data_IF_619795770453
#
_entry.id   IF_619795770453
#
_cell.length_a   1.000
_cell.length_b   1.000
_cell.length_c   1.000
_cell.angle_alpha   90.00
_cell.angle_beta   90.00
_cell.angle_gamma   90.00
#
_symmetry.space_group_name_H-M   'P 1'
#
loop_
_entity.id
_entity.type
_entity.pdbx_description
1 polymer ?
#
# COMPACT_ATOMS: atom_id res chain seq x y z
N UNK A 1 -51.46 38.98 -23.32
CA UNK A 1 -51.50 38.88 -24.75
C UNK A 1 -52.27 37.51 -25.14
N UNK A 2 -53.83 36.77 -24.58
CA UNK A 2 -54.72 35.94 -24.88
C UNK A 2 -54.08 35.04 -25.93
N UNK A 3 -54.60 34.06 -24.41
CA UNK A 3 -54.63 32.12 -24.80
C UNK A 3 -56.04 31.97 -26.61
N UNK A 4 -55.32 30.90 -26.96
CA UNK A 4 -56.55 30.63 -27.80
C UNK A 4 -57.05 28.51 -27.52
N UNK A 5 -57.98 28.54 -26.94
CA UNK A 5 -57.80 26.39 -26.96
C UNK A 5 -58.51 26.97 -28.54
N UNK A 6 -58.10 25.06 -28.54
CA UNK A 6 -58.87 24.58 -29.74
C UNK A 6 -58.83 23.24 -29.46
N UNK A 7 -60.32 22.92 -28.86
CA UNK A 7 -60.90 21.73 -29.15
C UNK A 7 -60.99 20.32 -30.25
N UNK A 8 -60.69 19.67 -30.37
CA UNK A 8 -61.20 19.15 -31.84
C UNK A 8 -62.00 17.60 -31.22
N UNK A 9 -63.20 17.26 -31.19
CA UNK A 9 -63.54 16.07 -30.76
C UNK A 9 -63.16 14.98 -32.17
N UNK A 10 -62.72 13.67 -31.41
CA UNK A 10 -62.69 12.47 -32.17
C UNK A 10 -63.69 11.68 -31.93
N UNK A 11 -63.98 10.37 -32.91
CA UNK A 11 -65.00 9.47 -33.48
C UNK A 11 -64.97 8.50 -32.29
N UNK A 12 -66.11 7.86 -31.73
CA UNK A 12 -66.35 6.76 -31.42
C UNK A 12 -65.83 5.29 -31.87
N UNK A 13 -65.33 4.48 -31.71
CA UNK A 13 -65.10 3.17 -32.24
C UNK A 13 -65.77 1.92 -31.58
N UNK A 14 -66.41 1.50 -32.28
CA UNK A 14 -67.34 0.21 -31.75
C UNK A 14 -66.18 -1.05 -31.26
N UNK A 15 -66.63 -1.41 -30.18
CA UNK A 15 -65.48 -2.67 -29.53
C UNK A 15 -66.26 -3.99 -29.69
N UNK A 16 -65.62 -4.72 -30.65
CA UNK A 16 -66.36 -6.19 -31.23
C UNK A 16 -66.02 -6.84 -30.09
N UNK A 17 -66.61 -7.28 -29.26
CA UNK A 17 -66.23 -8.15 -28.10
C UNK A 17 -66.28 -10.09 -29.10
N UNK A 18 -64.79 -10.53 -29.16
CA UNK A 18 -64.52 -11.84 -29.12
C UNK A 18 -64.48 -12.82 -28.12
N UNK A 19 -65.83 -13.63 -27.67
CA UNK A 19 -65.39 -14.74 -26.94
C UNK A 19 -63.73 -15.76 -26.98
N UNK A 20 -63.06 -15.65 -26.71
CA UNK A 20 -62.18 -16.98 -26.40
C UNK A 20 -62.55 -17.46 -25.58
N UNK A 21 -63.09 -18.74 -25.65
CA UNK A 21 -62.97 -20.25 -25.15
C UNK A 21 -61.20 -20.51 -24.56
N UNK A 22 -61.08 -20.69 -23.19
CA UNK A 22 -59.82 -20.99 -23.23
C UNK A 22 -60.06 -22.80 -23.04
N UNK A 23 -59.38 -23.43 -24.01
CA UNK A 23 -59.35 -24.57 -23.13
C UNK A 23 -58.07 -25.16 -21.80
N UNK A 24 -58.22 -24.99 -20.72
CA UNK A 24 -57.46 -25.42 -19.32
C UNK A 24 -56.25 -26.85 -20.07
N UNK A 25 -55.67 -26.89 -20.64
CA UNK A 25 -54.21 -27.71 -20.56
C UNK A 25 -53.48 -27.94 -19.56
N UNK A 26 -54.18 -28.66 -18.33
CA UNK A 26 -53.40 -29.19 -17.13
C UNK A 26 -51.72 -29.45 -17.12
N UNK A 27 -50.76 -28.68 -17.36
CA UNK A 27 -49.12 -28.83 -17.58
C UNK A 27 -48.91 -29.23 -15.96
N UNK A 28 -48.26 -30.20 -15.70
CA UNK A 28 -47.95 -30.50 -14.64
C UNK A 28 -46.17 -29.68 -15.15
N UNK A 29 -46.20 -28.13 -14.04
CA UNK A 29 -44.72 -27.95 -13.91
C UNK A 29 -43.99 -29.10 -13.02
N UNK A 30 -42.81 -29.21 -13.34
CA UNK A 30 -41.50 -29.99 -13.09
C UNK A 30 -41.06 -29.55 -11.32
N UNK A 31 -41.22 -30.43 -10.57
CA UNK A 31 -41.31 -30.00 -9.10
C UNK A 31 -39.59 -29.80 -9.52
N UNK A 32 -38.92 -28.64 -8.94
CA UNK A 32 -37.87 -28.48 -8.83
C UNK A 32 -37.24 -28.63 -7.67
N UNK A 33 -36.08 -29.35 -8.06
CA UNK A 33 -35.24 -30.08 -6.90
C UNK A 33 -34.79 -28.98 -5.71
N UNK A 34 -34.81 -29.33 -4.73
CA UNK A 34 -34.26 -28.20 -3.56
C UNK A 34 -32.76 -28.58 -4.34
N UNK A 35 -32.03 -27.21 -4.29
CA UNK A 35 -30.58 -27.26 -4.79
C UNK A 35 -30.44 -27.04 -3.04
N UNK A 36 -29.35 -27.61 -2.30
CA UNK A 36 -28.84 -27.39 -1.40
C UNK A 36 -28.02 -26.59 -0.77
N UNK A 37 -28.05 -25.83 -0.45
CA UNK A 37 -27.46 -24.68 -0.42
C UNK A 37 -26.03 -24.58 -0.01
N UNK A 38 -25.52 -24.20 -0.88
CA UNK A 38 -23.49 -24.27 -0.94
C UNK A 38 -23.06 -23.55 0.21
N UNK A 39 -22.82 -24.04 1.19
CA UNK A 39 -22.21 -23.40 2.50
C UNK A 39 -21.47 -22.74 1.84
N UNK A 40 -21.07 -21.53 2.11
CA UNK A 40 -19.68 -20.46 1.77
C UNK A 40 -18.46 -21.28 1.97
N UNK A 41 -17.36 -21.44 1.43
CA UNK A 41 -16.22 -21.94 1.78
C UNK A 41 -15.81 -21.16 2.76
N UNK A 42 -15.31 -21.73 3.71
CA UNK A 42 -14.86 -21.12 5.14
C UNK A 42 -13.82 -20.18 4.45
N UNK A 43 -13.25 -19.01 5.05
CA UNK A 43 -12.05 -18.54 4.29
C UNK A 43 -10.71 -18.97 4.97
N UNK A 44 -9.72 -19.32 3.62
CA UNK A 44 -8.61 -20.06 3.67
C UNK A 44 -7.86 -19.12 4.46
N UNK A 45 -7.32 -19.90 5.56
CA UNK A 45 -6.19 -18.98 6.42
C UNK A 45 -5.31 -18.90 5.35
N UNK A 46 -4.94 -17.44 5.79
CA UNK A 46 -3.20 -16.69 5.59
C UNK A 46 -2.32 -18.07 4.93
N UNK A 47 -1.53 -18.14 3.81
CA UNK A 47 -0.39 -18.70 4.08
C UNK A 47 0.66 -18.32 4.06
N UNK A 48 1.60 -18.22 4.82
CA UNK A 48 3.05 -17.51 4.56
C UNK A 48 4.09 -18.51 4.46
N UNK A 49 5.03 -17.97 3.63
CA UNK A 49 6.90 -18.44 3.51
C UNK A 49 6.82 -18.68 4.94
N UNK A 50 7.59 -19.41 5.63
CA UNK A 50 8.65 -20.25 6.27
C UNK A 50 9.41 -18.68 6.34
N UNK A 51 8.98 -18.34 7.72
CA UNK A 51 10.26 -17.46 8.19
C UNK A 51 11.76 -17.47 8.26
N UNK A 52 12.51 -16.85 7.34
CA UNK A 52 14.06 -16.57 7.71
C UNK A 52 14.52 -17.34 8.70
N UNK A 53 15.60 -17.97 8.72
CA UNK A 53 15.95 -18.79 9.54
C UNK A 53 17.20 -18.04 9.72
N UNK A 54 17.53 -17.71 11.21
CA UNK A 54 18.75 -16.50 11.64
C UNK A 54 18.14 -15.25 12.03
N UNK A 55 16.79 -15.17 11.40
CA UNK A 55 16.31 -13.93 11.67
C UNK A 55 16.87 -12.90 12.98
N UNK A 56 17.18 -11.92 12.84
CA UNK A 56 17.62 -10.68 13.92
C UNK A 56 16.81 -9.80 14.57
N UNK A 57 16.67 -9.60 13.08
CA UNK A 57 15.31 -7.96 13.35
C UNK A 57 14.58 -8.73 12.18
N UNK A 58 13.19 -7.78 12.25
CA UNK A 58 12.74 -7.69 10.96
C UNK A 58 11.61 -6.61 11.58
N UNK A 59 10.70 -6.08 10.06
CA UNK A 59 9.60 -5.09 10.02
C UNK A 59 8.68 -5.14 9.44
N UNK A 60 7.54 -5.12 9.05
CA UNK A 60 6.75 -4.96 8.52
C UNK A 60 6.77 -3.37 7.49
N UNK A 61 6.39 -2.88 6.26
CA UNK A 61 6.29 -1.90 5.75
C UNK A 61 5.31 -1.55 4.58
N UNK A 62 4.71 -0.29 4.48
CA UNK A 62 3.90 -0.60 3.73
C UNK A 62 3.19 1.37 3.40
N UNK A 63 2.72 1.49 2.47
CA UNK A 63 2.06 3.10 2.28
C UNK A 63 0.86 3.54 1.88
N UNK A 64 0.25 4.50 1.89
CA UNK A 64 -0.67 4.79 1.11
C UNK A 64 -2.31 4.12 1.66
N UNK A 65 -1.66 3.87 2.90
CA UNK A 65 -2.55 2.99 4.24
C UNK A 65 -3.81 3.90 4.56
N UNK A 66 -3.73 5.15 4.51
CA UNK A 66 -4.72 6.22 5.85
C UNK A 66 -6.17 6.47 5.97
N UNK A 67 -6.72 5.42 5.10
CA UNK A 67 -7.84 5.84 5.08
C UNK A 67 -8.67 5.75 6.52
N UNK A 68 -8.67 4.62 7.13
CA UNK A 68 -9.49 4.00 7.95
C UNK A 68 -10.63 3.73 7.61
N UNK A 69 -10.49 2.83 6.36
CA UNK A 69 -11.52 2.04 6.05
C UNK A 69 -10.88 0.49 5.98
N UNK A 70 -12.19 -0.69 5.68
CA UNK A 70 -12.25 -1.57 5.49
C UNK A 70 -10.66 -2.38 4.97
N UNK A 71 -10.51 -2.10 4.17
CA UNK A 71 -9.40 -2.52 2.84
C UNK A 71 -8.15 -2.13 4.12
N UNK A 72 -7.83 -1.22 4.54
CA UNK A 72 -6.64 -0.83 5.66
C UNK A 72 -7.02 -1.95 6.20
N UNK A 73 -7.85 -2.39 7.43
CA UNK A 73 -7.86 -3.04 8.21
C UNK A 73 -7.52 -4.72 7.79
N UNK A 74 -8.29 -5.17 6.69
CA UNK A 74 -7.94 -6.44 6.18
C UNK A 74 -6.19 -6.38 5.51
N UNK A 75 -5.23 -5.60 5.41
CA UNK A 75 -4.33 -5.32 4.99
C UNK A 75 -3.25 -5.35 6.49
N UNK A 76 -3.44 -4.78 7.74
CA UNK A 76 -3.47 -4.77 8.97
C UNK A 76 -3.63 -6.29 9.70
N UNK A 77 -4.61 -6.63 9.33
CA UNK A 77 -5.09 -7.94 9.87
C UNK A 77 -4.06 -8.80 9.42
N UNK A 78 -3.85 -8.99 8.29
CA UNK A 78 -2.96 -9.97 7.09
C UNK A 78 -1.55 -9.50 8.05
N UNK A 79 -1.08 -8.55 8.46
CA UNK A 79 0.50 -8.26 8.88
C UNK A 79 0.49 -8.84 10.37
N UNK A 80 -1.10 -8.58 11.26
CA UNK A 80 -0.89 -9.36 12.09
C UNK A 80 -0.89 -11.20 12.43
N UNK A 81 -1.38 -11.51 11.17
CA UNK A 81 -1.73 -12.78 11.11
C UNK A 81 -0.10 -13.24 10.51
N UNK A 82 0.66 -12.65 9.55
CA UNK A 82 2.21 -12.99 9.60
C UNK A 82 2.98 -12.74 10.79
N UNK A 83 2.85 -11.66 11.53
CA UNK A 83 3.53 -12.02 12.75
C UNK A 83 2.97 -12.88 13.73
N UNK A 84 2.11 -13.43 13.62
CA UNK A 84 1.48 -14.43 14.30
C UNK A 84 1.64 -15.72 13.96
N UNK A 85 2.23 -15.71 12.87
CA UNK A 85 2.84 -17.16 12.57
C UNK A 85 4.03 -17.53 12.31
N UNK A 86 4.88 -16.63 13.09
CA UNK A 86 6.48 -16.35 13.40
C UNK A 86 7.91 -15.77 12.82
N UNK A 87 6.86 -14.59 12.06
CA UNK A 87 8.18 -13.56 11.31
C UNK A 87 8.47 -12.80 12.23
N UNK A 88 9.24 -12.30 12.58
CA UNK A 88 9.85 -11.19 13.38
C UNK A 88 9.73 -10.70 12.94
N UNK A 89 9.27 -9.37 13.75
CA UNK A 89 8.32 -7.98 13.47
C UNK A 89 8.96 -6.90 14.73
N UNK A 90 9.53 -6.00 14.78
CA UNK A 90 10.26 -5.25 15.89
C UNK A 90 9.71 -3.56 15.78
N UNK A 91 9.35 -3.51 14.57
CA UNK A 91 8.72 -2.13 13.90
C UNK A 91 7.59 -2.62 13.09
N UNK A 92 6.45 -1.61 12.90
CA UNK A 92 6.18 -1.03 11.72
C UNK A 92 6.54 0.60 11.39
N UNK A 93 6.56 0.09 9.59
CA UNK A 93 7.36 1.45 9.01
C UNK A 93 6.56 1.74 8.15
N UNK A 94 5.97 3.14 7.62
CA UNK A 94 4.90 3.41 6.51
C UNK A 94 6.37 4.39 5.60
N UNK A 95 5.88 4.27 4.29
CA UNK A 95 6.78 4.97 3.03
C UNK A 95 5.75 6.32 3.16
N UNK A 96 4.88 6.91 4.07
CA UNK A 96 4.38 8.29 3.52
C UNK A 96 2.41 8.00 3.10
N UNK A 97 1.47 9.05 3.05
CA UNK A 97 0.22 9.14 3.05
C UNK A 97 -0.34 8.43 4.12
N UNK A 98 0.35 8.53 5.44
CA UNK A 98 -0.65 8.05 6.52
C UNK A 98 -2.09 8.19 7.04
N UNK A 99 -2.41 9.44 6.50
CA UNK A 99 -3.86 9.90 6.89
C UNK A 99 -4.81 10.35 5.53
N UNK A 100 -5.24 10.02 5.25
CA UNK A 100 -6.16 10.47 3.67
C UNK A 100 -7.60 11.61 4.85
N UNK A 101 -8.14 12.38 3.60
CA UNK A 101 -7.57 12.91 2.50
C UNK A 101 -6.36 13.90 2.64
N UNK A 102 -6.39 14.32 4.04
CA UNK A 102 -5.37 15.98 4.29
C UNK A 102 -4.29 15.85 5.56
N UNK A 103 -4.38 14.62 6.19
CA UNK A 103 -3.20 14.90 7.30
C UNK A 103 -4.01 15.01 8.44
N UNK A 104 -5.14 15.40 8.54
CA UNK A 104 -5.98 16.33 10.10
C UNK A 104 -5.90 14.93 11.19
N UNK A 105 -5.54 15.59 12.51
CA UNK A 105 -5.38 15.01 13.39
C UNK A 105 -6.52 14.42 13.90
N UNK A 106 -7.58 14.87 13.48
CA UNK A 106 -8.74 14.23 13.73
C UNK A 106 -9.37 12.99 13.32
N UNK A 107 -8.50 12.48 12.52
CA UNK A 107 -8.50 11.17 11.81
C UNK A 107 -7.41 10.30 12.18
N UNK A 108 -6.39 10.75 13.05
CA UNK A 108 -5.26 10.00 13.18
C UNK A 108 -5.37 8.29 14.40
N UNK A 109 -6.96 8.74 15.01
CA UNK A 109 -7.34 7.45 15.37
C UNK A 109 -7.53 6.73 14.30
N UNK A 110 -8.34 6.61 13.71
CA UNK A 110 -9.35 5.63 12.77
C UNK A 110 -7.83 5.36 11.83
N UNK A 111 -7.17 6.39 11.30
CA UNK A 111 -6.28 6.09 10.26
C UNK A 111 -4.74 5.55 10.99
N UNK A 112 -4.66 5.58 12.17
CA UNK A 112 -3.04 5.18 12.29
C UNK A 112 -3.25 4.12 13.79
N UNK A 113 -4.15 4.94 14.53
CA UNK A 113 -4.29 3.91 16.06
C UNK A 113 -4.80 2.88 15.75
N UNK A 114 -6.17 3.20 15.58
CA UNK A 114 -6.76 1.78 15.60
C UNK A 114 -6.75 0.61 14.65
N UNK A 115 -6.30 0.72 12.84
CA UNK A 115 -5.64 -0.09 12.15
C UNK A 115 -4.75 -1.17 12.96
N UNK A 116 -3.88 -0.69 13.46
CA UNK A 116 -2.47 -1.14 13.83
C UNK A 116 -2.58 -2.29 15.78
N UNK A 117 -3.49 -1.22 16.27
CA UNK A 117 -3.64 -1.55 17.33
C UNK A 117 -3.29 -3.54 18.29
N UNK A 118 -3.80 -4.31 17.18
CA UNK A 118 -3.52 -5.65 16.95
C UNK A 118 -2.02 -6.16 16.94
N UNK A 119 -0.80 -5.11 16.65
CA UNK A 119 0.23 -5.79 16.16
C UNK A 119 1.30 -4.16 16.91
N UNK A 120 0.68 -3.14 17.47
CA UNK A 120 1.88 -1.81 17.43
C UNK A 120 1.23 -2.31 19.26
N UNK A 121 2.88 -2.23 19.65
CA UNK A 121 3.55 -1.81 21.54
C UNK A 121 4.31 -0.85 21.51
N UNK A 122 4.72 -0.79 22.77
CA UNK A 122 6.21 0.04 23.23
C UNK A 122 7.10 -0.83 22.30
N UNK A 123 7.21 -2.25 22.12
CA UNK A 123 8.20 -2.93 21.89
C UNK A 123 8.31 -2.86 20.28
N UNK A 124 7.10 -2.58 19.78
CA UNK A 124 6.99 -2.26 18.29
C UNK A 124 5.95 -1.14 17.92
N UNK A 125 6.96 0.09 18.11
CA UNK A 125 6.56 1.44 16.95
C UNK A 125 6.38 1.18 16.10
N UNK A 126 5.65 2.53 15.31
CA UNK A 126 5.17 2.86 14.10
C UNK A 126 6.58 3.86 13.60
N UNK A 127 7.12 3.65 12.90
CA UNK A 127 7.74 4.73 12.29
C UNK A 127 7.48 5.16 10.81
N UNK A 128 7.25 6.71 10.52
CA UNK A 128 6.62 7.06 9.05
C UNK A 128 7.50 7.64 8.12
N UNK A 129 7.65 7.76 7.37
CA UNK A 129 7.90 9.11 6.20
C UNK A 129 6.55 9.88 6.38
N UNK A 130 6.50 11.09 6.07
CA UNK A 130 5.44 11.80 5.33
C UNK A 130 5.11 11.70 3.95
N UNK A 131 3.88 11.42 3.76
CA UNK A 131 3.23 11.71 1.88
C UNK A 131 3.06 13.27 2.19
N UNK A 132 2.32 13.43 0.74
CA UNK A 132 1.78 14.80 0.30
C UNK A 132 0.66 14.90 1.25
N UNK A 133 -0.39 13.67 1.14
CA UNK A 133 -1.79 14.37 1.74
C UNK A 133 -1.29 14.33 3.06
N UNK A 134 -0.13 13.80 4.06
CA UNK A 134 0.41 14.37 5.55
C UNK A 134 0.62 15.31 5.85
N UNK A 135 1.77 16.36 4.57
CA UNK A 135 2.32 17.11 4.40
C UNK A 135 1.61 18.82 4.10
N UNK A 136 0.85 18.10 2.76
CA UNK A 136 -0.26 19.76 2.01
C UNK A 136 -1.30 20.39 2.91
N UNK A 137 -1.65 19.99 3.58
CA UNK A 137 -2.34 20.87 4.80
C UNK A 137 -2.00 21.38 5.81
N UNK A 138 -0.31 20.87 6.32
CA UNK A 138 0.69 21.41 7.30
C UNK A 138 0.19 20.58 8.50
N UNK A 139 -0.45 19.51 8.59
CA UNK A 139 -0.66 18.79 9.33
C UNK A 139 0.66 17.93 9.89
N UNK A 140 1.75 17.45 9.14
CA UNK A 140 2.92 16.54 9.61
C UNK A 140 3.69 16.87 10.75
N UNK A 141 3.87 17.71 10.98
CA UNK A 141 4.33 18.03 12.50
C UNK A 141 3.76 17.52 13.40
N UNK A 142 2.31 17.75 13.30
CA UNK A 142 1.17 16.91 14.31
C UNK A 142 1.42 15.61 14.51
N UNK A 143 1.62 15.09 13.35
CA UNK A 143 1.32 13.58 12.84
C UNK A 143 2.57 12.90 13.80
N UNK A 144 4.07 13.59 13.24
CA UNK A 144 5.35 13.18 14.40
C UNK A 144 5.39 13.28 15.65
N UNK A 145 4.67 14.24 16.22
CA UNK A 145 4.43 14.76 17.37
C UNK A 145 3.78 13.84 17.98
N UNK A 146 2.42 13.23 17.55
CA UNK A 146 1.35 11.89 18.37
C UNK A 146 1.95 10.64 17.95
N UNK A 147 2.34 10.95 17.07
CA UNK A 147 3.71 9.21 17.26
C UNK A 147 4.85 9.47 17.69
N UNK A 148 5.61 10.20 18.69
CA UNK A 148 6.61 10.70 19.43
C UNK A 148 7.92 10.49 18.50
N UNK A 149 7.92 10.85 17.09
CA UNK A 149 9.03 11.10 16.04
C UNK A 149 9.55 12.00 16.03
N UNK A 150 11.05 12.09 15.55
CA UNK A 150 11.44 13.19 15.94
C UNK A 150 10.87 14.27 14.48
N UNK A 151 11.44 15.27 14.10
CA UNK A 151 11.21 16.23 12.73
C UNK A 151 11.98 15.29 11.69
N UNK A 152 11.28 15.51 10.05
CA UNK A 152 12.09 14.92 8.98
C UNK A 152 13.90 15.45 8.83
N UNK A 153 14.73 15.15 8.36
CA UNK A 153 14.36 13.55 8.11
C UNK A 153 15.47 13.13 9.41
N UNK A 154 14.95 11.91 9.55
CA UNK A 154 15.82 10.82 10.76
C UNK A 154 16.37 9.68 10.76
N UNK A 155 16.89 8.95 11.42
CA UNK A 155 17.76 7.70 11.45
C UNK A 155 16.54 6.93 12.58
N UNK A 156 16.12 5.44 12.61
CA UNK A 156 16.23 4.95 13.10
C UNK A 156 17.33 3.64 13.38
N UNK A 157 17.40 2.34 14.07
CA UNK A 157 18.68 1.58 14.04
C UNK A 157 17.42 0.19 14.61
N UNK A 158 17.52 -0.64 13.67
CA UNK A 158 17.44 -2.14 14.36
C UNK A 158 18.58 -3.10 14.38
N UNK A 159 17.85 -4.67 15.50
CA UNK A 159 19.75 -5.13 14.74
C UNK A 159 20.19 -5.09 13.26
N UNK A 160 21.52 -5.35 12.95
CA UNK A 160 21.84 -5.16 11.86
C UNK A 160 21.06 -4.43 10.51
N UNK A 161 20.64 -3.24 10.73
CA UNK A 161 20.18 -2.30 9.67
C UNK A 161 19.62 -0.91 10.65
N UNK A 162 20.13 -0.14 9.47
CA UNK A 162 19.78 1.57 9.78
C UNK A 162 18.74 2.01 8.85
N UNK A 163 17.43 2.44 9.11
CA UNK A 163 16.29 3.03 8.21
C UNK A 163 16.61 4.50 8.24
N UNK A 164 16.54 5.11 7.83
CA UNK A 164 17.06 6.39 6.80
C UNK A 164 15.44 7.20 6.28
N UNK A 165 14.88 8.11 7.07
CA UNK A 165 13.51 8.75 6.89
C UNK A 165 14.02 10.33 6.26
N UNK A 166 13.48 10.30 5.07
CA UNK A 166 13.15 11.77 4.31
C UNK A 166 11.95 12.35 3.71
N UNK A 167 12.07 13.33 4.08
CA UNK A 167 10.97 14.26 3.48
C UNK A 167 11.17 14.58 1.87
N UNK A 168 10.28 13.58 0.77
CA UNK A 168 9.81 13.78 -0.28
C UNK A 168 8.99 14.76 -0.84
N UNK A 169 8.38 15.24 0.04
CA UNK A 169 7.77 16.60 -0.18
C UNK A 169 8.46 17.43 -0.45
N UNK A 170 9.46 17.80 0.39
CA UNK A 170 10.66 19.05 0.47
C UNK A 170 12.11 18.80 -0.17
N UNK A 171 12.06 17.56 -1.74
CA UNK A 171 13.46 17.11 -1.53
C UNK A 171 14.42 18.65 -1.95
N UNK A 172 15.16 18.58 -0.63
CA UNK A 172 16.47 19.80 -1.31
C UNK A 172 17.88 19.15 -0.95
N UNK A 173 19.12 20.37 -1.66
CA UNK A 173 19.91 20.08 -0.47
C UNK A 173 20.83 19.94 0.72
N UNK A 174 19.87 20.23 1.85
CA UNK A 174 19.65 20.01 3.16
C UNK A 174 20.09 18.76 3.31
N UNK A 175 18.67 17.62 2.76
CA UNK A 175 18.25 16.55 3.27
C UNK A 175 19.13 15.79 2.28
N UNK A 176 19.62 16.20 1.21
CA UNK A 176 21.26 15.75 0.49
C UNK A 176 22.28 15.13 0.99
N UNK A 177 22.83 16.50 1.91
CA UNK A 177 23.93 16.51 2.67
C UNK A 177 23.77 15.63 3.77
N UNK A 178 22.16 15.60 4.38
CA UNK A 178 22.57 14.56 5.19
C UNK A 178 22.17 13.32 5.34
N UNK A 179 22.04 12.80 4.16
CA UNK A 179 21.39 11.52 3.76
C UNK A 179 23.65 11.20 3.32
N UNK A 180 23.73 11.62 2.44
CA UNK A 180 25.47 11.51 2.60
C UNK A 180 26.19 11.39 3.89
N UNK A 181 25.70 12.18 4.93
CA UNK A 181 26.85 12.14 6.14
C UNK A 181 26.24 11.05 6.86
N UNK A 182 25.10 11.01 7.29
CA UNK A 182 24.89 9.15 7.37
C UNK A 182 25.16 7.94 6.91
N UNK A 183 25.26 8.06 5.62
CA UNK A 183 25.71 7.11 4.74
C UNK A 183 27.07 6.54 5.09
N UNK A 184 27.93 8.07 4.95
CA UNK A 184 29.61 8.01 5.10
C UNK A 184 29.68 7.18 5.82
N UNK A 185 28.98 7.79 7.28
CA UNK A 185 29.23 7.47 8.83
C UNK A 185 29.48 5.24 8.98
N UNK A 186 30.12 5.06 9.66
CA UNK A 186 29.78 3.68 10.16
C UNK A 186 29.07 3.25 10.58
N UNK A 187 28.48 1.72 10.29
CA UNK A 187 27.49 1.67 11.09
C UNK A 187 27.02 -0.03 10.45
N UNK A 188 25.88 -0.62 10.30
CA UNK A 188 25.49 -1.78 9.87
C UNK A 188 25.16 -1.75 8.30
N UNK A 189 25.37 -2.76 7.61
CA UNK A 189 26.01 -2.88 6.37
C UNK A 189 24.37 -3.20 5.28
N UNK A 190 23.35 -3.01 5.76
CA UNK A 190 22.55 -2.97 5.78
C UNK A 190 21.98 -1.33 5.90
N UNK A 191 21.63 -0.52 5.20
CA UNK A 191 21.16 0.81 4.71
C UNK A 191 19.66 0.50 3.92
N UNK A 192 18.79 1.22 4.78
CA UNK A 192 17.36 1.02 4.31
C UNK A 192 16.99 2.39 4.32
N UNK A 193 16.36 3.18 2.90
CA UNK A 193 16.06 4.62 3.01
C UNK A 193 14.52 4.62 2.59
N UNK A 194 14.05 5.67 3.50
CA UNK A 194 12.46 5.52 3.28
C UNK A 194 12.10 7.09 3.06
N UNK A 195 11.14 6.93 1.74
CA UNK A 195 11.04 7.83 1.58
C UNK A 195 9.49 8.01 0.66
N UNK A 196 8.37 8.83 0.55
CA UNK A 196 6.88 8.72 0.15
C UNK A 196 7.22 8.86 -1.65
N UNK A 197 7.44 9.94 -2.52
CA UNK A 197 7.32 10.07 -3.68
C UNK A 197 8.24 9.28 -4.41
N UNK A 198 8.35 8.11 -5.65
CA UNK A 198 9.45 7.22 -5.72
C UNK A 198 10.09 8.00 -6.49
N UNK A 199 11.68 6.90 -6.77
CA UNK A 199 12.50 7.50 -7.49
C UNK A 199 12.16 6.68 -8.75
N UNK A 200 11.54 5.75 -8.93
CA UNK A 200 11.15 5.13 -10.21
C UNK A 200 9.88 4.20 -9.97
N UNK A 201 8.69 4.55 -10.71
CA UNK A 201 7.73 4.03 -10.64
C UNK A 201 7.09 4.26 -12.20
N UNK A 202 6.40 3.12 -12.63
CA UNK A 202 5.78 2.93 -13.50
C UNK A 202 4.11 2.61 -13.68
N UNK A 203 3.68 3.50 -12.54
CA UNK A 203 2.08 3.56 -12.23
C UNK A 203 1.75 5.09 -12.96
N UNK A 204 0.66 5.93 -12.27
CA UNK A 204 0.09 7.32 -12.59
C UNK A 204 0.76 8.42 -12.48
N UNK A 205 1.55 8.49 -10.99
CA UNK A 205 2.32 9.69 -10.56
C UNK A 205 3.93 9.49 -11.59
N UNK A 206 4.20 8.56 -11.69
CA UNK A 206 5.74 8.03 -12.54
C UNK A 206 6.93 8.35 -11.28
N UNK A 207 7.98 8.72 -11.83
CA UNK A 207 9.27 8.58 -10.76
C UNK A 207 9.32 10.37 -11.13
N UNK A 208 10.03 10.50 -9.85
CA UNK A 208 10.07 12.15 -9.21
C UNK A 208 11.31 12.27 -9.62
N UNK A 209 11.48 13.34 -10.97
CA UNK A 209 12.73 13.71 -11.27
C UNK A 209 13.93 14.32 -10.10
N UNK A 210 12.93 15.00 -9.52
CA UNK A 210 13.86 15.94 -8.78
C UNK A 210 14.41 14.90 -7.27
N UNK A 211 14.31 14.05 -7.32
CA UNK A 211 14.15 12.56 -6.59
C UNK A 211 15.86 12.02 -7.07
N UNK A 212 15.36 11.85 -8.35
CA UNK A 212 16.16 11.00 -8.90
C UNK A 212 17.32 11.58 -9.15
N UNK A 213 17.58 13.37 -9.88
CA UNK A 213 18.90 13.86 -9.28
C UNK A 213 19.70 14.14 -7.91
N UNK A 214 18.90 14.23 -7.28
CA UNK A 214 19.41 14.88 -5.77
C UNK A 214 19.89 13.71 -4.85
N UNK A 215 18.90 12.24 -4.68
CA UNK A 215 19.34 11.58 -3.23
C UNK A 215 19.54 9.94 -4.22
N UNK A 216 19.67 9.76 -5.65
CA UNK A 216 19.52 8.74 -6.47
C UNK A 216 21.50 8.37 -6.52
N UNK A 217 22.17 9.54 -7.11
CA UNK A 217 23.58 9.67 -7.06
C UNK A 217 24.15 9.00 -5.63
N UNK A 218 23.39 9.75 -4.62
CA UNK A 218 23.94 9.21 -2.94
C UNK A 218 23.89 7.88 -3.09
N UNK A 219 22.67 7.22 -3.29
CA UNK A 219 22.20 6.14 -2.95
C UNK A 219 22.71 4.87 -3.57
N UNK A 220 23.33 4.70 -4.64
CA UNK A 220 23.86 4.45 -5.55
C UNK A 220 25.26 4.32 -4.93
N UNK A 221 25.95 5.55 -5.06
CA UNK A 221 27.21 5.50 -4.04
C UNK A 221 27.67 4.34 -2.92
N UNK A 222 26.77 4.55 -2.44
CA UNK A 222 26.56 4.34 -1.19
C UNK A 222 26.17 2.66 -0.86
N UNK A 223 25.40 2.24 -2.28
CA UNK A 223 24.89 1.07 -2.68
C UNK A 223 23.80 0.32 -1.46
N UNK A 224 23.02 1.04 -0.87
CA UNK A 224 22.20 0.91 -0.13
C UNK A 224 21.16 0.05 -0.58
N UNK A 225 20.76 -1.08 0.72
CA UNK A 225 20.05 -2.25 0.54
C UNK A 225 19.04 -2.17 -0.28
N UNK A 226 18.19 -1.25 0.07
CA UNK A 226 16.58 -1.51 -0.17
C UNK A 226 16.15 0.19 -0.11
N UNK A 227 15.25 0.48 -1.06
CA UNK A 227 14.56 2.12 -1.06
C UNK A 227 13.29 1.28 -0.63
N UNK A 228 12.57 1.96 -0.11
CA UNK A 228 11.03 1.98 0.10
C UNK A 228 9.91 3.13 0.15
N UNK A 229 9.60 3.05 -1.00
CA UNK A 229 8.42 4.49 -1.26
C UNK A 229 6.74 4.00 -1.66
N UNK A 230 6.05 4.59 -1.50
CA UNK A 230 4.78 4.94 -2.10
C UNK A 230 4.12 5.84 -2.78
N UNK A 231 3.17 6.67 -2.52
CA UNK A 231 3.12 7.35 -3.65
C UNK A 231 2.15 7.05 -4.96
N UNK A 232 2.36 6.14 -5.51
CA UNK A 232 1.77 5.20 -6.51
C UNK A 232 1.11 3.55 -6.29
N UNK A 233 -0.17 3.57 -6.14
CA UNK A 233 -0.87 2.82 -5.21
C UNK A 233 -0.92 1.50 -6.04
N UNK A 234 0.24 0.60 -6.48
CA UNK A 234 0.34 -0.68 -6.78
C UNK A 234 1.94 -1.17 -5.86
N UNK A 235 2.23 -2.53 -6.16
CA UNK A 235 3.67 -3.20 -6.20
C UNK A 235 4.64 -2.73 -7.29
N UNK A 236 5.56 -2.16 -7.30
CA UNK A 236 6.32 -2.49 -8.01
C UNK A 236 8.19 -2.48 -7.60
N UNK A 237 8.59 -3.32 -8.14
CA UNK A 237 10.39 -3.43 -7.60
C UNK A 237 11.22 -3.49 -8.72
N UNK A 238 11.89 -2.51 -8.63
CA UNK A 238 13.20 -2.43 -9.53
C UNK A 238 14.76 -2.76 -9.06
N UNK A 239 15.89 -3.17 -9.42
CA UNK A 239 17.36 -3.32 -9.22
C UNK A 239 17.88 -2.21 -10.49
N UNK A 240 18.97 -1.62 -9.18
CA UNK A 240 19.65 -0.83 -10.26
C UNK A 240 21.18 -1.49 -10.69
N UNK A 241 21.94 -0.85 -11.44
CA UNK A 241 22.97 -1.17 -12.28
C UNK A 241 24.11 -1.48 -10.56
N UNK A 242 24.12 -0.08 -9.82
CA UNK A 242 24.92 -0.21 -8.68
C UNK A 242 24.60 -1.10 -7.75
N UNK A 243 22.89 -2.23 -7.73
CA UNK A 243 23.03 -3.57 -7.10
C UNK A 243 21.84 -2.69 -5.87
N UNK A 244 21.03 -1.49 -5.79
CA UNK A 244 20.60 -0.83 -4.84
C UNK A 244 19.06 -1.45 -5.98
N UNK A 245 17.66 -1.77 -4.60
CA UNK A 245 17.25 -2.29 -4.55
C UNK A 245 15.62 -1.19 -4.25
N UNK A 246 14.76 -0.89 -5.33
CA UNK A 246 13.84 0.27 -5.52
C UNK A 246 12.58 -0.06 -5.62
N UNK A 247 11.44 -0.19 -4.21
CA UNK A 247 9.97 -0.86 -3.90
C UNK A 247 9.21 0.36 -4.11
N UNK A 248 8.16 0.32 -4.54
CA UNK A 248 7.20 0.76 -4.47
C UNK A 248 6.00 0.31 -4.07
N UNK A 249 5.53 0.29 -3.14
CA UNK A 249 4.99 0.14 -1.69
C UNK A 249 3.18 0.66 -1.41
N UNK A 250 2.58 1.07 -2.49
CA UNK A 250 1.89 1.73 -2.08
C UNK A 250 0.43 1.23 -2.05
N UNK A 251 0.05 -0.38 -1.88
CA UNK A 251 -0.74 -1.09 -2.11
C UNK A 251 -1.58 -1.14 -0.40
N UNK A 252 -1.30 -0.23 0.45
CA UNK A 252 -1.15 -0.24 1.91
C UNK A 252 -3.03 -0.26 2.66
N UNK A 253 -4.02 0.88 1.94
CA UNK A 253 -5.47 0.48 1.86
C UNK A 253 -6.21 1.60 1.08
N UNK A 254 -5.45 2.33 0.10
CA UNK A 254 -6.35 3.21 -1.08
C UNK A 254 -6.49 2.76 -1.93
N UNK A 255 -6.95 2.80 -2.85
CA UNK A 255 -7.72 2.69 -4.19
C UNK A 255 -6.23 2.64 -5.26
N UNK A 256 -6.40 1.68 -6.05
CA UNK A 256 -5.31 1.24 -6.30
C UNK A 256 -5.27 1.79 -8.17
N UNK A 257 -3.47 1.85 -7.88
CA UNK A 257 -3.52 2.65 -9.66
C UNK A 257 -2.54 1.26 -10.72
N UNK A 258 -3.21 1.27 -11.81
CA UNK A 258 -2.70 0.53 -12.69
C UNK A 258 -1.15 1.16 -13.26
N UNK A 259 -0.68 -0.25 -12.98
CA UNK A 259 0.60 0.13 -14.02
C UNK A 259 0.58 0.77 -15.86
N UNK A 260 1.41 1.36 -15.38
CA UNK A 260 1.25 1.77 -17.14
C UNK A 260 2.33 0.95 -18.24
N UNK A 261 1.43 0.24 -19.10
CA UNK A 261 2.22 -0.77 -19.93
C UNK A 261 3.36 -0.77 -20.68
N UNK A 262 2.94 1.09 -21.09
CA UNK A 262 4.30 1.46 -22.23
C UNK A 262 5.54 1.52 -21.12
N UNK A 263 5.53 1.79 -20.13
CA UNK A 263 6.17 2.45 -19.34
C UNK A 263 7.47 1.75 -19.65
N UNK A 264 8.84 1.74 -20.13
CA UNK A 264 9.98 0.92 -19.97
C UNK A 264 10.65 0.82 -19.25
N UNK A 265 10.67 1.56 -18.09
CA UNK A 265 11.48 2.12 -16.65
C UNK A 265 13.21 1.73 -16.84
N UNK A 266 13.87 2.90 -16.82
CA UNK A 266 15.46 3.21 -16.03
C UNK A 266 15.65 3.30 -14.77
N UNK A 267 15.94 2.01 -13.45
CA UNK A 267 15.93 0.64 -14.00
C UNK A 267 15.01 0.10 -14.54
N UNK A 268 15.08 -1.60 -14.85
CA UNK A 268 13.93 -2.36 -15.13
C UNK A 268 13.30 -2.79 -14.40
N UNK A 269 11.72 -2.80 -14.42
CA UNK A 269 11.38 -3.24 -13.57
C UNK A 269 11.08 -4.77 -13.29
N UNK A 270 11.57 -5.87 -11.64
CA UNK A 270 11.85 -6.93 -11.51
C UNK A 270 10.00 -7.95 -10.88
N UNK A 271 9.08 -6.54 -10.62
CA UNK A 271 7.94 -7.26 -10.39
C UNK A 271 7.11 -6.53 -10.32
N UNK A 272 6.34 -6.85 -10.29
CA UNK A 272 4.73 -6.00 -10.56
C UNK A 272 3.35 -6.39 -9.99
N UNK A 273 2.63 -5.81 -9.06
CA UNK A 273 1.50 -6.35 -8.50
C UNK A 273 -0.21 -5.44 -8.72
N UNK A 274 -0.64 -5.04 -8.89
CA UNK A 274 -1.96 -4.56 -8.76
C UNK A 274 -2.81 -5.03 -7.56
N UNK A 275 -1.79 -5.11 -6.40
CA UNK A 275 -3.11 -5.47 -5.46
C UNK A 275 -2.83 -4.88 -4.08
N UNK A 276 -3.72 -4.86 -3.14
CA UNK A 276 -3.35 -4.76 -1.61
C UNK A 276 -2.51 -5.25 -1.17
N UNK A 277 -1.50 -4.74 -0.33
CA UNK A 277 -0.09 -6.01 0.12
C UNK A 277 0.33 -4.38 1.05
N UNK A 278 1.51 -5.51 1.88
CA UNK A 278 2.11 -5.33 2.67
C UNK A 278 3.57 -5.78 2.25
N UNK A 279 4.86 -5.68 2.72
CA UNK A 279 5.95 -5.68 2.68
C UNK A 279 6.45 -6.65 4.03
N UNK A 280 6.89 -8.36 4.17
CA UNK A 280 7.86 -8.20 5.44
C UNK A 280 9.12 -8.35 5.06
N UNK A 281 9.65 -7.80 6.32
CA UNK A 281 11.28 -7.51 6.11
C UNK A 281 11.95 -8.82 6.47
N UNK A 282 12.46 -9.46 6.79
CA UNK A 282 13.44 -9.88 7.95
C UNK A 282 15.18 -10.37 7.40
N UNK A 283 15.81 -9.99 8.89
CA UNK A 283 17.19 -9.55 8.50
C UNK A 283 18.34 -10.83 9.63
N UNK A 284 18.46 -11.08 8.36
CA UNK A 284 19.66 -11.97 9.00
C UNK A 284 21.24 -11.80 8.67
N UNK A 285 22.22 -11.41 9.47
CA UNK A 285 23.47 -11.02 9.43
C UNK A 285 23.58 -9.93 8.29
N UNK A 286 24.36 -10.04 7.20
CA UNK A 286 24.44 -9.00 6.04
C UNK A 286 23.47 -9.00 4.82
N UNK A 287 21.82 -10.15 5.03
CA UNK A 287 21.08 -10.58 4.20
C UNK A 287 19.82 -10.10 4.86
N UNK A 288 19.27 -9.44 4.20
CA UNK A 288 17.51 -9.13 4.02
C UNK A 288 17.00 -9.91 3.13
N UNK A 289 15.89 -10.06 3.86
CA UNK A 289 14.79 -11.24 2.85
C UNK A 289 13.45 -10.26 3.34
N UNK A 290 13.24 -9.77 1.56
CA UNK A 290 11.80 -9.09 1.23
C UNK A 290 10.90 -9.83 1.13
N UNK A 291 9.44 -10.00 1.39
CA UNK A 291 8.76 -10.61 0.76
C UNK A 291 6.95 -9.91 0.72
N UNK A 292 6.68 -9.49 -0.46
CA UNK A 292 5.75 -9.06 -0.68
C UNK A 292 4.36 -9.50 -0.70
N UNK A 293 3.41 -9.40 0.90
CA UNK A 293 2.15 -10.20 0.80
C UNK A 293 0.75 -9.57 0.33
N UNK A 294 0.21 -10.07 -0.03
CA UNK A 294 -1.07 -9.83 -0.17
C UNK A 294 -2.06 -9.37 0.91
N UNK A 295 -3.06 -8.76 0.64
CA UNK A 295 -4.28 -8.54 2.00
C UNK A 295 -4.75 -10.17 2.26
N UNK A 296 -4.66 -10.58 1.68
CA UNK A 296 -5.16 -12.41 1.41
C UNK A 296 -4.27 -13.26 2.17
N UNK A 297 -2.71 -12.98 1.94
CA UNK A 297 -1.46 -13.90 2.45
C UNK A 297 -1.21 -14.24 1.75
N UNK A 298 -1.45 -14.03 0.31
CA UNK A 298 -0.49 -14.84 -0.80
C UNK A 298 0.81 -13.85 -0.72
N UNK A 299 1.97 -14.94 -1.26
CA UNK A 299 3.21 -14.15 -1.48
C UNK A 299 3.19 -13.64 -3.15
N UNK A 300 3.09 -12.41 -3.52
CA UNK A 300 2.98 -11.34 -4.56
C UNK A 300 4.70 -11.34 -5.15
N UNK A 301 5.79 -11.49 -4.54
CA UNK A 301 7.11 -11.34 -4.82
C UNK A 301 8.02 -11.56 -3.52
N UNK A 302 8.97 -12.36 -4.10
CA UNK A 302 10.00 -12.63 -2.88
C UNK A 302 11.96 -12.62 -3.34
N UNK A 303 12.42 -11.30 -2.38
CA UNK A 303 13.53 -11.37 -2.79
C UNK A 303 15.03 -11.27 -1.81
N UNK A 304 15.71 -11.53 -1.77
CA UNK A 304 17.09 -11.46 -0.97
C UNK A 304 17.89 -10.64 -1.57
N UNK A 305 18.08 -9.70 -0.66
CA UNK A 305 19.20 -8.58 -0.78
C UNK A 305 20.51 -9.04 0.33
N UNK A 306 21.91 -9.36 -0.35
CA UNK A 306 22.75 -9.02 0.76
C UNK A 306 24.16 -8.04 0.62
N UNK A 307 24.68 -7.66 1.49
CA UNK A 307 25.42 -6.23 1.56
C UNK A 307 27.09 -7.13 2.47
#
# INVERSE_FOLDING_TARGET
VTIKKILHAGPTRLILAAVITLSAACQTLPVATPTTPTVPAEPVAPSFPTPLAGTTAGFVAFADAGTGEAVQQQVADTMAAWTNSGHRVDALVTAGDNVYPDGAPSRFAAAIATPYAAIRSADRPLWVALGNHDADSGYGAEQLAYLSLPAMPYAKTITGAQLLFLDANRPDAAQATWLETQLSAPGPALRIVIFHQPAYSCATHGSTALIDSLWVPILEAHRVALVINGHDHYYERFRSSSDVTYVVTGGGGNGLYARNPSCTGTPPSQATATRHHFLGVEIAGSSLRLTTVARTGETLDQVTITR
#
